data_IF_707628267201
#
_entry.id   IF_707628267201
#
_cell.length_a   1.000
_cell.length_b   1.000
_cell.length_c   1.000
_cell.angle_alpha   90.00
_cell.angle_beta   90.00
_cell.angle_gamma   90.00
#
_symmetry.space_group_name_H-M   'P 1'
#
loop_
_entity.id
_entity.type
_entity.pdbx_description
1 polymer ?
#
# COMPACT_ATOMS: atom_id res chain seq x y z
N UNK A 1 26.31 -3.28 -9.79
CA UNK A 1 25.21 -4.11 -9.38
C UNK A 1 24.72 -3.99 -8.31
N UNK A 2 23.66 -3.61 -8.01
CA UNK A 2 23.55 -3.88 -6.59
C UNK A 2 22.98 -4.32 -5.43
N UNK A 3 24.10 -4.58 -4.80
CA UNK A 3 24.42 -5.51 -3.42
C UNK A 3 23.26 -4.83 -2.43
N UNK A 4 22.81 -3.35 -2.93
CA UNK A 4 22.37 -2.41 -1.97
C UNK A 4 20.61 -3.29 -1.46
N UNK A 5 19.93 -3.42 -2.29
CA UNK A 5 18.86 -4.05 -2.14
C UNK A 5 18.63 -4.88 -1.28
N UNK A 6 19.20 -5.75 -1.12
CA UNK A 6 19.58 -7.30 -0.28
C UNK A 6 19.70 -6.84 1.23
N UNK A 7 20.63 -6.15 1.09
CA UNK A 7 20.99 -5.43 3.14
C UNK A 7 19.94 -5.05 3.57
N UNK A 8 18.91 -4.41 3.10
CA UNK A 8 18.14 -3.42 3.49
C UNK A 8 17.08 -4.39 4.36
N UNK A 9 16.51 -5.11 3.32
CA UNK A 9 15.10 -6.17 3.30
C UNK A 9 16.08 -7.09 4.62
N UNK A 10 17.30 -7.79 4.44
CA UNK A 10 17.36 -8.39 5.73
C UNK A 10 17.80 -8.11 6.76
N UNK A 11 18.07 -6.79 7.03
CA UNK A 11 18.04 -6.21 8.23
C UNK A 11 17.28 -5.66 9.02
N UNK A 12 15.94 -5.32 8.03
CA UNK A 12 14.72 -5.16 8.62
C UNK A 12 14.21 -6.15 9.44
N UNK A 13 14.25 -7.38 8.19
CA UNK A 13 13.59 -8.62 9.18
C UNK A 13 14.47 -8.84 10.08
N UNK A 14 15.48 -8.79 10.09
CA UNK A 14 16.60 -9.31 11.44
C UNK A 14 16.32 -9.30 12.36
N UNK A 15 15.95 -7.31 12.47
CA UNK A 15 15.83 -6.08 13.65
C UNK A 15 14.14 -6.68 14.08
N UNK A 16 13.25 -7.04 13.69
CA UNK A 16 11.88 -7.77 14.07
C UNK A 16 11.85 -9.02 14.65
N UNK A 17 12.83 -10.11 14.40
CA UNK A 17 13.05 -11.16 14.86
C UNK A 17 13.84 -11.23 16.24
N UNK A 18 14.49 -10.36 16.16
CA UNK A 18 15.72 -9.84 17.34
C UNK A 18 15.62 -9.73 19.20
N UNK A 19 13.94 -8.84 18.69
CA UNK A 19 13.07 -8.28 20.19
C UNK A 19 12.49 -9.57 20.85
N UNK A 20 12.14 -10.73 20.61
CA UNK A 20 11.65 -11.78 21.27
C UNK A 20 10.08 -11.15 21.55
N UNK A 21 9.60 -10.90 20.93
CA UNK A 21 7.87 -10.02 21.40
C UNK A 21 7.29 -10.93 20.27
N UNK A 22 5.91 -11.24 20.97
CA UNK A 22 4.89 -11.33 20.44
C UNK A 22 4.14 -10.25 19.69
N UNK A 23 4.10 -10.52 18.00
CA UNK A 23 3.25 -9.06 17.02
C UNK A 23 2.26 -9.95 16.70
N UNK A 24 1.16 -9.29 15.92
CA UNK A 24 0.30 -9.87 15.04
C UNK A 24 -0.28 -8.13 14.31
N UNK A 25 -0.02 -8.48 13.32
CA UNK A 25 0.61 -7.25 12.39
C UNK A 25 -0.36 -7.82 11.08
N UNK A 26 -1.10 -6.73 10.17
CA UNK A 26 -1.51 -6.97 9.16
C UNK A 26 -0.16 -7.47 7.88
N UNK A 27 -0.46 -8.13 6.97
CA UNK A 27 0.14 -8.81 5.90
C UNK A 27 0.12 -7.37 4.44
N UNK A 28 1.34 -6.56 5.62
CA UNK A 28 1.54 -5.29 4.30
C UNK A 28 2.33 -5.40 2.86
N UNK A 29 3.03 -6.54 3.32
CA UNK A 29 3.63 -7.11 1.72
C UNK A 29 2.65 -7.55 0.85
N UNK A 30 1.92 -8.61 1.41
CA UNK A 30 1.03 -9.38 0.21
C UNK A 30 0.04 -8.12 -0.33
N UNK A 31 -0.53 -7.01 0.96
CA UNK A 31 -1.47 -5.85 0.85
C UNK A 31 -1.35 -5.18 -0.49
N UNK A 32 -0.04 -4.97 -0.85
CA UNK A 32 0.71 -3.91 -1.78
C UNK A 32 0.35 -4.52 -2.74
N UNK A 33 0.90 -6.01 -2.88
CA UNK A 33 1.21 -7.45 -3.69
C UNK A 33 -0.12 -7.16 -4.39
N UNK A 34 -1.23 -7.18 -3.76
CA UNK A 34 -2.69 -7.24 -4.53
C UNK A 34 -2.91 -6.32 -5.18
N UNK A 35 -2.55 -5.09 -4.79
CA UNK A 35 -3.05 -3.63 -5.69
C UNK A 35 -2.23 -3.76 -6.90
N UNK A 36 -0.47 -3.94 -6.37
CA UNK A 36 -0.51 -3.93 -8.03
C UNK A 36 -0.37 -5.07 -9.11
N UNK A 37 -0.87 -6.51 -8.63
CA UNK A 37 -1.48 -7.29 -9.39
C UNK A 37 -2.68 -6.88 -10.39
N UNK A 38 -3.57 -6.37 -9.32
CA UNK A 38 -4.88 -5.44 -9.72
C UNK A 38 -4.62 -4.70 -10.60
N UNK A 39 -3.72 -3.62 -10.09
CA UNK A 39 -3.27 -2.76 -11.29
C UNK A 39 -2.87 -3.39 -13.09
N UNK A 40 -2.06 -4.38 -12.59
CA UNK A 40 -1.25 -4.85 -13.89
C UNK A 40 -2.31 -5.99 -14.53
N UNK A 41 -2.97 -6.30 -14.28
CA UNK A 41 -4.22 -7.23 -14.65
C UNK A 41 -5.11 -6.08 -15.30
N UNK A 42 -5.21 -5.28 -14.83
CA UNK A 42 -6.19 -3.69 -15.81
C UNK A 42 -5.00 -3.63 -16.82
N UNK A 43 -4.07 -3.73 -16.91
CA UNK A 43 -3.46 -3.73 -18.45
C UNK A 43 -2.46 -2.57 -17.96
N UNK A 44 -2.58 -1.78 -16.48
CA UNK A 44 -1.23 -0.76 -16.04
C UNK A 44 0.23 -1.59 -16.29
N UNK A 45 1.20 -0.37 -17.06
CA UNK A 45 2.40 -1.03 -16.74
C UNK A 45 3.63 0.33 -16.10
N UNK A 46 2.47 1.66 -15.96
CA UNK A 46 3.49 2.64 -15.37
C UNK A 46 2.27 2.90 -14.39
N UNK A 47 2.58 2.05 -13.07
CA UNK A 47 2.13 2.08 -11.76
C UNK A 47 3.18 2.77 -10.58
N UNK A 48 2.86 4.18 -10.14
CA UNK A 48 2.76 5.12 -9.06
C UNK A 48 2.83 4.37 -7.66
N UNK A 49 3.67 4.50 -6.72
CA UNK A 49 3.14 4.44 -5.02
C UNK A 49 3.73 5.64 -4.40
N UNK A 50 2.69 6.32 -3.95
CA UNK A 50 2.64 7.01 -2.81
C UNK A 50 2.99 6.57 -1.15
N UNK A 51 3.77 6.15 -0.82
CA UNK A 51 4.12 5.78 0.13
C UNK A 51 3.57 7.24 1.75
N UNK A 52 3.74 6.71 2.89
CA UNK A 52 4.07 7.30 4.20
C UNK A 52 5.15 7.29 4.71
N UNK A 53 5.25 8.23 5.76
CA UNK A 53 6.95 8.15 6.69
C UNK A 53 7.21 7.15 6.29
N UNK A 54 8.59 7.39 6.92
CA UNK A 54 9.40 5.73 7.45
C UNK A 54 8.84 5.19 8.43
N UNK A 55 7.96 4.10 7.89
CA UNK A 55 7.76 3.16 9.37
C UNK A 55 8.39 1.26 8.77
N UNK A 56 8.33 0.53 10.13
CA UNK A 56 8.40 -0.93 9.34
C UNK A 56 6.81 -0.95 8.62
N UNK A 57 5.82 -0.51 9.01
CA UNK A 57 4.60 -0.74 7.71
C UNK A 57 4.83 -0.14 6.29
N UNK A 58 5.54 0.32 6.36
CA UNK A 58 6.08 1.43 5.05
C UNK A 58 6.91 0.79 4.34
N UNK A 59 8.29 0.42 4.99
CA UNK A 59 9.21 -0.16 4.39
C UNK A 59 8.64 -1.79 3.73
N UNK A 60 7.19 -2.64 4.68
CA UNK A 60 7.27 -3.46 4.15
C UNK A 60 6.33 -3.63 2.91
N UNK A 61 5.58 -2.28 2.98
CA UNK A 61 4.16 -1.63 2.07
C UNK A 61 5.34 -1.74 0.64
N UNK A 62 6.65 -0.87 0.93
CA UNK A 62 7.48 -0.87 -0.06
C UNK A 62 8.04 -2.08 -0.91
N UNK A 63 8.10 -3.08 -0.08
CA UNK A 63 9.07 -4.39 0.03
C UNK A 63 7.88 -4.91 -1.01
N UNK A 64 6.41 -4.69 -0.98
CA UNK A 64 5.43 -5.70 -2.01
C UNK A 64 5.38 -5.27 -3.20
N UNK A 65 5.69 -3.67 -2.95
CA UNK A 65 5.12 -3.12 -4.23
C UNK A 65 6.63 -3.30 -5.39
N UNK A 66 7.58 -3.41 -4.83
CA UNK A 66 9.18 -3.66 -5.93
C UNK A 66 8.97 -4.91 -6.16
N UNK A 67 8.65 -5.97 -5.03
CA UNK A 67 8.72 -7.25 -5.10
C UNK A 67 7.77 -7.73 -6.52
N UNK A 68 6.55 -7.06 -6.38
CA UNK A 68 5.44 -7.64 -7.53
C UNK A 68 6.02 -6.45 -8.56
N UNK A 69 6.36 -5.34 -8.83
CA UNK A 69 6.71 -4.80 -10.33
C UNK A 69 8.18 -5.70 -10.90
N UNK A 70 8.88 -6.25 -9.95
CA UNK A 70 10.34 -6.84 -10.63
C UNK A 70 9.37 -8.48 -11.08
N UNK A 71 8.41 -8.96 -10.08
CA UNK A 71 7.80 -10.17 -10.70
C UNK A 71 7.61 -10.21 -12.14
N UNK A 72 6.64 -9.11 -11.90
CA UNK A 72 5.90 -8.66 -13.10
C UNK A 72 6.43 -8.05 -14.45
N UNK A 73 7.41 -7.92 -14.45
CA UNK A 73 9.02 -7.12 -15.34
C UNK A 73 7.81 -5.40 -15.39
N UNK A 74 8.03 -5.18 -14.53
CA UNK A 74 7.84 -3.52 -14.72
C UNK A 74 8.91 -2.95 -14.15
N UNK A 75 9.34 -1.89 -14.82
CA UNK A 75 10.15 -0.73 -14.70
C UNK A 75 9.53 -0.01 -13.68
N UNK A 76 10.01 0.78 -12.60
CA UNK A 76 9.46 1.52 -11.80
C UNK A 76 10.60 2.36 -11.65
N UNK A 77 10.57 3.66 -12.66
CA UNK A 77 11.14 4.92 -12.06
C UNK A 77 11.50 5.66 -10.88
N UNK A 78 12.50 6.13 -10.08
CA UNK A 78 12.16 6.53 -8.81
C UNK A 78 11.81 7.97 -8.73
N UNK A 79 11.52 8.54 -9.80
CA UNK A 79 10.06 9.45 -9.78
C UNK A 79 8.68 9.00 -9.65
N UNK A 80 8.87 7.90 -9.14
CA UNK A 80 7.09 6.87 -9.58
C UNK A 80 7.00 6.74 -7.74
N UNK A 81 8.31 6.74 -7.12
CA UNK A 81 7.75 6.49 -5.87
C UNK A 81 7.90 7.28 -4.84
N UNK A 82 6.96 8.25 -4.42
CA UNK A 82 7.21 9.34 -3.48
C UNK A 82 6.63 9.56 -2.03
N UNK A 83 7.26 9.74 -1.59
CA UNK A 83 7.13 10.27 -0.01
C UNK A 83 5.81 11.11 0.47
N UNK A 84 4.60 11.01 0.90
CA UNK A 84 3.83 11.27 1.44
C UNK A 84 3.25 11.42 2.81
N UNK A 85 2.65 11.17 3.20
CA UNK A 85 2.53 11.20 5.02
C UNK A 85 0.79 10.48 4.91
N UNK A 86 1.05 9.18 6.41
CA UNK A 86 -0.31 8.86 6.78
C UNK A 86 -1.69 10.13 6.91
N UNK A 87 -2.64 9.92 6.28
CA UNK A 87 -3.57 10.77 6.63
C UNK A 87 -3.60 12.10 6.82
N UNK A 88 -2.43 12.28 5.15
CA UNK A 88 -1.97 14.20 5.10
C UNK A 88 -2.53 13.52 3.38
N UNK A 89 -3.83 14.17 3.37
CA UNK A 89 -4.81 14.55 1.95
C UNK A 89 -3.54 15.67 1.62
N UNK A 90 -3.51 16.85 1.83
CA UNK A 90 -2.60 17.99 1.49
C UNK A 90 -1.34 17.54 1.25
N UNK A 91 -0.18 17.10 1.68
CA UNK A 91 0.57 15.94 1.51
C UNK A 91 0.36 15.21 0.32
N UNK A 92 -0.41 14.52 0.07
CA UNK A 92 -0.53 13.11 -1.07
C UNK A 92 -0.87 14.28 -1.72
N UNK A 93 -1.93 15.38 -1.77
CA UNK A 93 -1.89 15.78 -3.12
C UNK A 93 -1.01 16.61 -4.06
N UNK A 94 -0.23 17.49 -3.45
CA UNK A 94 1.73 17.84 -3.47
C UNK A 94 2.12 16.79 -4.48
N UNK A 95 2.54 15.53 -3.62
CA UNK A 95 3.07 14.22 -4.35
C UNK A 95 2.03 14.09 -5.76
N UNK A 96 1.02 13.84 -5.95
CA UNK A 96 0.26 13.41 -6.67
C UNK A 96 0.19 14.28 -8.12
N UNK A 97 0.34 15.64 -7.96
CA UNK A 97 0.47 16.66 -8.67
C UNK A 97 1.68 16.95 -9.67
N UNK A 98 3.25 16.55 -8.69
CA UNK A 98 4.25 15.85 -9.10
C UNK A 98 4.47 14.62 -9.79
N UNK A 99 3.68 13.88 -9.67
CA UNK A 99 3.55 12.60 -10.87
C UNK A 99 2.49 13.15 -12.00
N UNK A 100 1.63 13.63 -11.77
CA UNK A 100 1.11 14.00 -12.99
C UNK A 100 2.00 14.93 -14.18
N UNK A 101 2.89 15.66 -13.61
CA UNK A 101 3.51 16.77 -14.46
C UNK A 101 4.86 16.08 -14.67
N UNK A 102 5.39 14.76 -14.46
CA UNK A 102 6.44 13.96 -15.53
C UNK A 102 5.84 13.90 -16.86
N UNK A 103 6.88 14.07 -17.60
CA UNK A 103 6.99 13.85 -19.13
C UNK A 103 6.20 12.47 -19.49
N UNK A 104 6.97 11.16 -19.01
CA UNK A 104 5.90 9.99 -18.46
C UNK A 104 5.01 10.05 -17.46
N UNK A 105 4.02 10.18 -17.27
CA UNK A 105 3.25 9.79 -16.16
C UNK A 105 2.73 8.63 -16.00
N UNK A 106 2.48 8.67 -14.46
CA UNK A 106 2.03 7.51 -14.20
C UNK A 106 0.41 6.98 -14.77
N UNK A 107 0.24 5.63 -15.04
CA UNK A 107 -1.71 5.37 -15.26
C UNK A 107 -2.69 5.30 -14.35
N UNK A 108 -1.52 4.94 -12.84
CA UNK A 108 -1.99 4.22 -11.62
C UNK A 108 -1.16 4.70 -10.52
N UNK A 109 -1.93 5.46 -9.36
CA UNK A 109 -1.39 5.88 -8.75
C UNK A 109 -1.90 5.08 -7.16
N UNK A 110 -0.98 4.46 -6.38
CA UNK A 110 -1.54 3.48 -5.46
C UNK A 110 -1.16 4.83 -4.07
N UNK A 111 -2.45 4.72 -3.43
CA UNK A 111 -1.92 5.80 -2.01
C UNK A 111 -1.49 4.87 -0.66
N UNK A 112 -0.99 5.66 0.14
CA UNK A 112 -0.49 5.40 1.75
C UNK A 112 -2.09 4.65 2.20
N UNK A 113 -2.83 5.36 2.21
CA UNK A 113 -4.24 4.80 2.52
C UNK A 113 -4.94 5.71 2.03
N UNK A 114 -6.88 5.04 2.50
CA UNK A 114 -7.90 5.98 1.57
C UNK A 114 -8.31 7.35 1.69
N UNK A 115 -7.83 7.64 3.41
CA UNK A 115 -8.25 9.16 3.70
C UNK A 115 -6.97 10.16 2.70
N UNK A 116 -5.73 9.81 2.47
CA UNK A 116 -5.06 10.08 1.63
C UNK A 116 -5.00 10.61 0.37
N UNK A 117 -5.56 9.35 -0.23
CA UNK A 117 -6.14 9.00 -1.85
C UNK A 117 -7.53 10.35 -1.97
N UNK A 118 -8.22 10.51 -0.97
CA UNK A 118 -8.82 12.05 -1.09
C UNK A 118 -7.71 13.26 -1.69
N UNK A 119 -6.61 13.16 -1.35
CA UNK A 119 -5.89 14.53 -2.02
C UNK A 119 -5.50 14.10 -3.22
N UNK A 120 -5.28 13.04 -3.46
CA UNK A 120 -5.02 12.48 -4.93
C UNK A 120 -6.46 12.19 -5.76
N UNK A 121 -7.27 12.07 -5.40
CA UNK A 121 -8.41 12.97 -6.25
C UNK A 121 -8.89 14.28 -6.61
N UNK A 122 -8.71 15.11 -5.03
CA UNK A 122 -9.12 16.10 -5.87
C UNK A 122 -7.86 17.13 -6.67
N UNK A 123 -6.53 16.81 -6.70
CA UNK A 123 -5.26 17.01 -7.15
C UNK A 123 -5.47 16.44 -8.91
N UNK A 124 -6.20 15.56 -8.93
CA UNK A 124 -6.30 15.08 -10.59
C UNK A 124 -7.44 15.57 -11.00
N UNK A 125 -8.70 15.94 -10.47
CA UNK A 125 -9.68 16.59 -10.99
C UNK A 125 -9.37 18.30 -11.27
N UNK A 126 -8.67 18.83 -10.36
CA UNK A 126 -8.28 20.35 -10.34
C UNK A 126 -7.17 20.27 -12.51
N UNK A 127 -6.43 18.52 -12.41
CA UNK A 127 -6.32 18.84 -13.58
C UNK A 127 -7.07 18.99 -14.75
N UNK A 128 -8.08 18.77 -14.50
CA UNK A 128 -9.17 18.43 -16.13
C UNK A 128 -9.17 16.63 -15.91
N UNK A 129 -8.27 15.83 -15.52
CA UNK A 129 -8.30 14.28 -15.78
C UNK A 129 -9.11 13.76 -14.91
N UNK A 130 -10.13 12.64 -15.08
CA UNK A 130 -11.01 11.87 -15.30
C UNK A 130 -10.38 10.66 -14.38
N UNK A 131 -10.97 10.14 -12.97
CA UNK A 131 -10.68 8.80 -12.29
C UNK A 131 -11.53 7.47 -13.26
N UNK A 132 -11.64 6.31 -13.52
CA UNK A 132 -10.67 6.04 -13.90
C UNK A 132 -10.25 6.33 -15.50
N UNK A 133 -10.72 7.09 -16.19
CA UNK A 133 -10.27 7.11 -17.51
C UNK A 133 -8.93 7.46 -18.23
N UNK A 134 -8.90 8.69 -17.43
CA UNK A 134 -7.38 9.32 -17.90
C UNK A 134 -6.08 9.05 -16.78
N UNK A 135 -6.55 8.53 -15.07
CA UNK A 135 -5.67 7.60 -14.48
C UNK A 135 -6.24 7.19 -13.60
N UNK A 136 -5.91 6.19 -13.11
CA UNK A 136 -6.22 4.98 -12.02
C UNK A 136 -6.37 5.52 -10.51
N UNK A 137 -6.52 5.05 -9.75
CA UNK A 137 -6.60 5.54 -7.88
C UNK A 137 -6.74 4.38 -7.32
N UNK A 138 -5.96 3.56 -6.21
CA UNK A 138 -6.23 2.63 -5.65
C UNK A 138 -5.80 3.21 -4.03
N UNK A 139 -5.67 2.82 -3.19
CA UNK A 139 -6.35 3.32 -1.76
C UNK A 139 -5.51 1.73 -0.85
N UNK A 140 -5.47 1.98 0.65
CA UNK A 140 -4.89 1.32 1.31
C UNK A 140 -6.05 1.51 2.78
N UNK A 141 -6.16 0.74 3.67
CA UNK A 141 -6.82 -0.53 4.88
C UNK A 141 -8.76 -0.38 4.75
N UNK A 142 -9.46 -0.02 3.39
CA UNK A 142 -10.55 -0.09 3.00
C UNK A 142 -11.36 0.23 4.50
N UNK A 143 -11.12 1.86 4.55
CA UNK A 143 -12.31 2.20 5.50
C UNK A 143 -13.63 2.70 4.82
N UNK A 144 -14.58 3.31 5.65
CA UNK A 144 -15.93 3.60 4.71
C UNK A 144 -15.83 4.69 3.84
N UNK A 145 -14.85 5.36 4.05
CA UNK A 145 -14.60 7.05 2.54
C UNK A 145 -14.40 6.23 2.21
N UNK A 146 -13.37 4.96 1.53
CA UNK A 146 -13.68 4.62 0.57
C UNK A 146 -14.99 3.91 -0.74
N UNK A 147 -15.99 4.10 0.04
CA UNK A 147 -16.92 3.51 -0.17
C UNK A 147 -18.35 4.35 -1.05
N UNK A 148 -17.71 5.97 -0.35
CA UNK A 148 -18.73 6.90 -0.70
C UNK A 148 -17.92 8.28 -1.70
N UNK A 149 -16.86 7.95 -2.02
CA UNK A 149 -15.79 8.34 -2.88
C UNK A 149 -16.75 8.11 -4.40
N UNK A 150 -16.30 9.43 -4.97
CA UNK A 150 -16.59 9.35 -6.30
C UNK A 150 -15.42 9.54 -7.52
N UNK A 151 -14.80 8.56 -8.54
CA UNK A 151 -15.74 7.32 -8.33
C UNK A 151 -15.37 6.12 -6.88
N UNK A 152 -15.99 5.05 -6.53
CA UNK A 152 -16.00 4.43 -5.73
C UNK A 152 -14.23 3.66 -6.02
N UNK A 153 -13.72 4.39 -4.47
CA UNK A 153 -12.25 3.67 -4.43
C UNK A 153 -12.10 2.16 -4.14
N UNK A 154 -11.26 1.52 -5.30
CA UNK A 154 -10.71 0.38 -5.46
C UNK A 154 -9.44 0.53 -4.00
N UNK A 155 -9.33 -0.49 -2.91
CA UNK A 155 -8.58 -0.22 -1.51
C UNK A 155 -8.41 -1.78 -1.44
N UNK A 156 -7.16 -1.75 -0.13
CA UNK A 156 -6.93 -3.42 0.08
C UNK A 156 -7.74 -3.28 1.91
N UNK A 157 -8.24 -3.93 1.91
CA UNK A 157 -9.43 -3.08 3.37
C UNK A 157 -8.08 -4.51 4.28
N UNK A 158 -7.79 -3.94 5.47
CA UNK A 158 -6.93 -4.40 6.48
C UNK A 158 -8.32 -5.23 7.07
N UNK A 159 -8.20 -6.54 7.49
CA UNK A 159 -8.62 -7.80 8.49
C UNK A 159 -8.74 -7.10 9.76
N UNK A 160 -8.98 -5.65 9.97
CA UNK A 160 -8.79 -5.22 11.82
C UNK A 160 -9.57 -5.97 12.93
N UNK A 161 -10.71 -6.55 12.24
CA UNK A 161 -11.30 -7.42 13.50
C UNK A 161 -10.74 -8.74 13.50
N UNK A 162 -10.44 -9.33 12.86
CA UNK A 162 -9.26 -10.48 12.89
C UNK A 162 -7.54 -10.11 13.92
N UNK A 163 -7.27 -8.84 12.99
CA UNK A 163 -6.21 -8.24 14.13
C UNK A 163 -6.45 -8.44 15.74
N UNK A 164 -7.46 -7.60 15.89
CA UNK A 164 -7.61 -7.84 17.47
C UNK A 164 -7.95 -8.67 18.41
N UNK A 165 -8.61 -9.81 17.65
CA UNK A 165 -9.14 -11.08 18.20
C UNK A 165 -7.61 -12.00 18.28
N UNK A 166 -7.06 -12.37 17.24
CA UNK A 166 -5.73 -12.78 17.04
C UNK A 166 -4.93 -12.15 18.16
N UNK A 167 -4.82 -10.71 18.37
CA UNK A 167 -4.50 -10.09 19.49
C UNK A 167 -4.47 -10.67 20.88
N UNK A 168 -5.75 -10.09 21.07
CA UNK A 168 -6.39 -11.03 22.06
C UNK A 168 -6.36 -12.13 22.88
N UNK A 169 -6.57 -13.32 21.73
CA UNK A 169 -6.01 -14.74 22.08
C UNK A 169 -4.67 -14.53 22.52
N UNK A 170 -3.94 -14.43 21.90
CA UNK A 170 -2.78 -14.46 22.02
C UNK A 170 -2.37 -14.11 23.59
N UNK A 171 -2.49 -12.24 23.87
CA UNK A 171 -2.44 -12.21 25.50
C UNK A 171 -2.86 -13.24 26.43
N UNK A 172 -3.83 -13.80 26.12
CA UNK A 172 -4.89 -14.57 27.03
C UNK A 172 -3.65 -15.46 27.26
N UNK A 173 -3.60 -16.04 26.51
CA UNK A 173 -2.24 -17.82 26.00
C UNK A 173 -0.96 -17.16 26.75
N UNK A 174 -0.90 -15.71 26.33
CA UNK A 174 0.75 -15.38 27.07
C UNK A 174 0.28 -15.29 28.54
N UNK A 175 -0.60 -14.54 29.34
CA UNK A 175 -1.15 -14.32 30.76
C UNK A 175 -1.03 -16.05 31.31
N UNK A 176 -1.78 -17.03 30.68
CA UNK A 176 -2.46 -18.41 31.47
C UNK A 176 -1.04 -19.27 30.84
N UNK A 177 -0.49 -19.21 30.38
CA UNK A 177 0.36 -20.18 29.53
C UNK A 177 2.48 -19.21 29.34
N UNK A 178 2.65 -18.73 30.79
CA UNK A 178 3.72 -17.73 30.56
C UNK A 178 5.31 -18.55 29.93
N UNK A 179 5.04 -19.70 30.66
CA UNK A 179 6.43 -20.17 29.90
C UNK A 179 6.24 -21.15 28.58
N UNK A 180 5.53 -21.07 28.04
CA UNK A 180 5.36 -21.75 26.59
C UNK A 180 4.95 -21.41 25.95
N UNK A 181 4.65 -19.80 26.15
CA UNK A 181 4.40 -19.06 24.83
C UNK A 181 5.08 -18.36 24.59
N UNK A 182 5.63 -18.68 22.92
CA UNK A 182 6.82 -18.73 22.14
C UNK A 182 6.89 -17.10 21.38
N UNK A 183 7.32 -16.18 21.32
CA UNK A 183 7.70 -15.07 20.65
C UNK A 183 7.50 -15.29 19.35
N UNK A 184 6.06 -14.83 18.84
CA UNK A 184 5.73 -14.53 17.22
C UNK A 184 5.06 -13.92 16.55
N UNK A 185 5.67 -14.04 15.34
CA UNK A 185 4.95 -12.80 14.47
C UNK A 185 3.82 -13.21 13.41
N UNK A 186 2.73 -13.32 14.13
CA UNK A 186 1.64 -13.23 12.87
C UNK A 186 1.24 -12.63 12.30
N UNK A 187 0.79 -12.85 10.81
CA UNK A 187 0.75 -11.76 9.52
C UNK A 187 -0.98 -11.90 9.70
N UNK A 188 -1.47 -11.49 9.40
CA UNK A 188 -3.44 -11.34 9.45
C UNK A 188 -3.66 -10.43 7.20
N UNK A 189 -4.13 -11.48 7.02
CA UNK A 189 -4.20 -11.34 5.80
C UNK A 189 -5.97 -10.18 5.71
N UNK A 190 -5.46 -9.41 4.81
CA UNK A 190 -7.13 -8.65 4.01
C UNK A 190 -7.20 -9.13 3.00
N UNK A 191 -8.41 -8.18 2.22
CA UNK A 191 -8.88 -8.41 0.94
C UNK A 191 -8.44 -7.24 0.29
N UNK A 192 -8.74 -7.36 -0.97
CA UNK A 192 -9.31 -6.09 -2.11
C UNK A 192 -10.54 -5.95 -1.78
N UNK A 193 -10.92 -4.39 -2.37
CA UNK A 193 -12.30 -3.99 -1.69
C UNK A 193 -12.42 -3.35 -3.43
N UNK A 194 -13.46 -4.02 -3.95
CA UNK A 194 -13.88 -3.66 -5.75
C UNK A 194 -14.72 -2.00 -5.41
N UNK A 195 -14.07 -1.44 -6.52
CA UNK A 195 -14.54 -0.28 -6.89
C UNK A 195 -14.41 0.17 -8.27
N UNK A 196 -14.56 1.83 -8.31
CA UNK A 196 -14.93 2.53 -9.80
C UNK A 196 -13.84 3.07 -9.80
N UNK A 197 -12.39 3.00 -9.53
CA UNK A 197 -11.52 4.03 -9.67
C UNK A 197 -9.98 3.32 -10.73
N UNK A 198 -10.28 2.31 -10.58
CA UNK A 198 -9.35 1.62 -11.30
C UNK A 198 -10.46 1.12 -12.89
N UNK A 199 -9.71 1.29 -13.78
CA UNK A 199 -9.91 1.15 -15.20
C UNK A 199 -8.81 0.90 -16.11
N UNK A 200 -9.16 0.90 -17.37
CA UNK A 200 -7.77 0.14 -18.31
C UNK A 200 -7.22 1.46 -18.66
N UNK A 201 -6.12 1.38 -18.66
CA UNK A 201 -4.87 2.84 -19.32
C UNK A 201 -5.50 3.36 -19.63
N UNK A 202 -5.29 4.63 -20.02
CA UNK A 202 -5.55 5.19 -21.38
C UNK A 202 -4.48 4.74 -22.72
N UNK A 203 -4.67 4.59 -23.79
CA UNK A 203 -4.40 4.43 -25.01
C UNK A 203 -3.29 5.44 -25.24
N UNK A 204 -2.37 5.64 -25.15
CA UNK A 204 -1.10 6.73 -25.18
C UNK A 204 -0.03 6.30 -26.63
#
# INVERSE_FOLDING_TARGET
RDLRMSRGLGDVYKRQVFNNRMAVLSDNVMGLSALVRTAYAQGHRRIAFIHGERTAVTENRLAGFYKSCDELGLEVPDAYVREGIYHDAARCAQETKALLALPQRPTCIIFPDDFSAMGGYSAIQQTGLRIPQDISVMGYDGIYLSRVMSPKLVTYQQNTMMLGRTAADKLVQMVEHPRVTLAEQLLVTGKLLDGSSVGRPPQI
#
